data_IF_764595827063
#
_entry.id   IF_764595827063
#
_cell.length_a   1.000
_cell.length_b   1.000
_cell.length_c   1.000
_cell.angle_alpha   90.00
_cell.angle_beta   90.00
_cell.angle_gamma   90.00
#
_symmetry.space_group_name_H-M   'P 1'
#
loop_
_entity.id
_entity.type
_entity.pdbx_description
1 polymer ?
#
# COMPACT_ATOMS: atom_id res chain seq x y z
N UNK A 1 -30.71 -14.87 -9.24
CA UNK A 1 -31.73 -14.98 -10.90
C UNK A 1 -32.94 -14.64 -10.89
N UNK A 2 -34.07 -14.05 -11.10
CA UNK A 2 -34.96 -13.06 -11.11
C UNK A 2 -35.39 -12.93 -12.55
N UNK A 3 -37.24 -13.34 -12.58
CA UNK A 3 -37.52 -13.66 -13.89
C UNK A 3 -38.10 -12.22 -14.42
N UNK A 4 -38.16 -11.73 -15.58
CA UNK A 4 -38.29 -10.83 -15.79
C UNK A 4 -38.87 -10.76 -17.49
N UNK A 5 -40.22 -9.92 -17.40
CA UNK A 5 -41.44 -10.15 -18.20
C UNK A 5 -41.41 -8.47 -19.10
N UNK A 6 -41.11 -8.87 -20.50
CA UNK A 6 -40.93 -8.52 -21.31
C UNK A 6 -42.49 -7.89 -22.55
N UNK A 7 -43.25 -6.80 -22.67
CA UNK A 7 -43.81 -6.33 -23.94
C UNK A 7 -43.66 -4.96 -24.40
N UNK A 8 -43.94 -5.16 -25.61
CA UNK A 8 -43.63 -3.84 -26.05
C UNK A 8 -45.37 -3.06 -26.29
N UNK A 9 -45.41 -1.88 -26.06
CA UNK A 9 -46.69 -1.27 -26.30
C UNK A 9 -46.12 0.09 -27.22
N UNK A 10 -47.83 0.02 -28.38
CA UNK A 10 -47.33 0.72 -29.00
C UNK A 10 -48.85 1.55 -28.83
N UNK A 11 -48.32 2.97 -29.08
CA UNK A 11 -49.48 4.28 -28.42
C UNK A 11 -49.50 4.82 -30.13
N UNK A 12 -50.62 5.43 -30.35
CA UNK A 12 -51.07 6.72 -31.50
C UNK A 12 -50.48 7.82 -30.78
N UNK A 13 -49.37 8.50 -31.27
CA UNK A 13 -49.18 9.95 -31.36
C UNK A 13 -50.37 11.03 -30.92
N UNK A 14 -50.30 11.82 -29.96
CA UNK A 14 -51.56 12.38 -30.27
C UNK A 14 -52.56 12.50 -29.45
N UNK A 15 -53.04 10.97 -29.25
CA UNK A 15 -53.96 10.80 -28.51
C UNK A 15 -53.85 9.60 -27.66
N UNK A 16 -53.90 10.02 -26.46
CA UNK A 16 -53.96 9.25 -25.17
C UNK A 16 -54.82 8.19 -24.82
N UNK A 17 -56.77 8.08 -25.57
CA UNK A 17 -57.16 7.51 -25.23
C UNK A 17 -58.04 6.60 -26.42
N UNK A 18 -57.00 6.82 -28.01
CA UNK A 18 -57.75 6.05 -28.70
C UNK A 18 -55.72 5.41 -29.22
N UNK A 19 -55.89 4.32 -29.37
CA UNK A 19 -55.22 2.79 -30.08
C UNK A 19 -53.69 2.91 -28.95
N UNK A 20 -53.95 2.01 -28.13
CA UNK A 20 -52.86 1.40 -27.13
C UNK A 20 -53.08 0.10 -27.34
N UNK A 21 -52.57 -0.79 -28.47
CA UNK A 21 -51.65 -1.81 -28.65
C UNK A 21 -50.58 -2.61 -27.52
N UNK A 22 -51.04 -3.61 -27.05
CA UNK A 22 -50.14 -4.43 -25.88
C UNK A 22 -49.15 -5.68 -26.47
N UNK A 23 -48.02 -5.93 -26.91
CA UNK A 23 -47.71 -7.03 -27.40
C UNK A 23 -47.91 -8.19 -26.68
N UNK A 24 -47.83 -9.64 -27.17
CA UNK A 24 -47.76 -10.87 -26.18
C UNK A 24 -46.27 -10.48 -24.82
N UNK A 25 -46.77 -11.40 -23.63
CA UNK A 25 -45.42 -11.09 -23.16
C UNK A 25 -44.53 -11.82 -23.17
N UNK A 26 -43.08 -11.69 -23.10
CA UNK A 26 -42.08 -12.57 -23.35
C UNK A 26 -42.08 -12.98 -21.86
N UNK A 27 -41.64 -13.83 -21.39
CA UNK A 27 -41.14 -14.44 -20.36
C UNK A 27 -39.37 -14.91 -20.32
N UNK A 28 -38.55 -14.10 -19.59
CA UNK A 28 -36.90 -14.37 -19.81
C UNK A 28 -37.11 -15.17 -17.95
N UNK A 29 -36.81 -16.55 -18.14
CA UNK A 29 -37.45 -17.41 -16.56
C UNK A 29 -36.03 -17.07 -16.06
N UNK A 30 -34.76 -16.67 -16.44
CA UNK A 30 -33.56 -16.05 -15.41
C UNK A 30 -32.61 -14.74 -16.37
N UNK A 31 -32.88 -13.77 -15.42
CA UNK A 31 -31.86 -12.85 -16.14
C UNK A 31 -30.84 -12.30 -14.80
N UNK A 32 -29.72 -13.04 -15.22
CA UNK A 32 -28.41 -12.68 -14.75
C UNK A 32 -27.96 -10.88 -14.94
N UNK A 33 -28.04 -10.44 -13.64
CA UNK A 33 -27.65 -8.66 -13.91
C UNK A 33 -26.32 -8.71 -14.23
N UNK A 34 -25.64 -7.85 -15.12
CA UNK A 34 -24.63 -7.81 -15.36
C UNK A 34 -24.07 -6.90 -14.29
N UNK A 35 -23.33 -7.26 -13.39
CA UNK A 35 -22.48 -6.28 -12.59
C UNK A 35 -20.87 -6.68 -13.49
N UNK A 36 -20.66 -4.86 -13.80
CA UNK A 36 -19.43 -4.68 -14.56
C UNK A 36 -18.40 -5.49 -13.50
N UNK A 37 -16.99 -6.16 -13.64
CA UNK A 37 -16.20 -6.23 -13.18
C UNK A 37 -15.31 -5.51 -12.72
N UNK A 38 -15.26 -4.61 -11.51
CA UNK A 38 -14.38 -3.71 -11.17
C UNK A 38 -12.90 -4.15 -11.10
N UNK A 39 -12.10 -4.11 -11.78
CA UNK A 39 -10.80 -4.59 -11.28
C UNK A 39 -10.03 -3.40 -10.46
N UNK A 40 -9.44 -3.78 -9.55
CA UNK A 40 -8.78 -2.67 -8.74
C UNK A 40 -7.31 -2.65 -9.01
N UNK A 41 -7.21 -1.23 -8.85
CA UNK A 41 -5.70 -0.81 -9.21
C UNK A 41 -4.93 -0.60 -8.47
N UNK A 42 -3.53 -0.96 -8.75
CA UNK A 42 -2.18 -0.28 -7.86
C UNK A 42 -2.42 0.65 -7.21
N UNK A 43 -1.96 1.29 -6.06
CA UNK A 43 -1.84 2.39 -5.82
C UNK A 43 -0.50 3.09 -6.38
N UNK A 44 -0.49 4.31 -6.96
CA UNK A 44 0.69 4.95 -7.78
C UNK A 44 1.41 5.32 -6.42
N UNK A 45 1.04 5.63 -5.37
CA UNK A 45 1.71 6.37 -3.93
C UNK A 45 1.32 5.60 -2.87
N UNK A 46 2.63 5.57 -1.94
CA UNK A 46 2.16 5.24 0.00
C UNK A 46 2.75 5.85 0.82
N UNK A 47 1.77 6.32 1.42
CA UNK A 47 2.19 6.67 2.56
C UNK A 47 2.65 6.38 3.89
N UNK A 48 3.21 6.53 5.25
CA UNK A 48 2.57 5.94 6.33
C UNK A 48 2.30 7.66 7.33
N UNK A 49 1.90 7.46 8.34
CA UNK A 49 2.00 8.70 9.31
C UNK A 49 2.06 7.90 10.75
N UNK A 50 1.99 8.42 12.08
CA UNK A 50 2.31 7.91 12.90
C UNK A 50 2.65 8.61 14.21
N UNK A 51 3.07 7.75 15.78
CA UNK A 51 3.62 9.00 16.28
C UNK A 51 5.27 8.52 16.48
N UNK A 52 5.82 8.46 15.52
CA UNK A 52 7.22 8.28 15.32
C UNK A 52 7.48 9.62 14.54
N UNK A 53 8.75 9.86 14.87
CA UNK A 53 9.47 11.52 14.89
C UNK A 53 9.27 11.87 13.12
N UNK A 54 9.45 11.68 12.68
CA UNK A 54 9.03 12.12 10.30
C UNK A 54 7.58 12.42 10.37
N UNK A 55 6.70 11.72 10.90
CA UNK A 55 5.35 11.96 11.13
C UNK A 55 5.02 12.84 11.80
N UNK A 56 5.58 13.24 13.11
CA UNK A 56 5.34 14.75 13.87
C UNK A 56 4.42 13.88 14.59
N UNK A 57 3.79 13.06 14.99
CA UNK A 57 2.85 12.37 16.03
C UNK A 57 1.43 12.49 15.47
N UNK A 58 1.50 12.25 14.81
CA UNK A 58 0.11 11.63 13.32
C UNK A 58 -0.55 12.85 12.44
N UNK A 59 0.45 14.17 12.67
CA UNK A 59 0.50 15.75 11.88
C UNK A 59 1.11 15.46 10.69
N UNK A 60 1.82 14.29 9.78
CA UNK A 60 2.52 14.47 8.62
C UNK A 60 2.08 13.19 7.97
N UNK A 61 2.34 13.05 6.83
CA UNK A 61 2.29 12.17 6.20
C UNK A 61 3.70 11.85 5.62
N UNK A 62 4.33 11.01 5.78
CA UNK A 62 5.57 10.57 4.88
C UNK A 62 5.72 9.23 3.78
N UNK A 63 5.89 10.00 2.86
CA UNK A 63 5.75 9.17 1.81
C UNK A 63 7.37 7.82 1.56
N UNK A 64 6.48 6.93 1.07
CA UNK A 64 7.59 5.57 1.09
C UNK A 64 8.39 5.80 -1.05
N UNK A 65 8.92 5.81 -1.18
CA UNK A 65 9.41 5.58 -2.39
C UNK A 65 8.95 4.71 -3.25
N UNK A 66 8.72 4.76 -4.61
CA UNK A 66 8.23 4.12 -5.19
C UNK A 66 9.48 2.87 -6.20
N UNK A 67 9.71 1.75 -5.56
CA UNK A 67 10.31 0.89 -6.63
C UNK A 67 10.74 1.09 -7.72
N UNK A 68 11.77 1.31 -8.21
CA UNK A 68 12.13 1.41 -9.75
C UNK A 68 12.33 0.16 -10.28
N UNK A 69 11.11 -0.09 -11.64
CA UNK A 69 10.92 -1.20 -12.29
C UNK A 69 10.00 -1.76 -11.65
N UNK A 70 9.33 -2.31 -10.68
CA UNK A 70 8.84 -2.88 -9.44
C UNK A 70 7.09 -2.08 -9.22
N UNK A 71 6.26 -2.20 -10.07
CA UNK A 71 4.55 -1.21 -9.74
C UNK A 71 4.35 -1.58 -8.57
N UNK A 72 3.95 -1.12 -7.67
CA UNK A 72 3.02 -1.51 -6.31
C UNK A 72 4.16 -2.05 -5.01
N UNK A 73 5.43 -1.76 -5.32
CA UNK A 73 6.26 -1.79 -4.52
C UNK A 73 7.27 -0.42 -3.95
N UNK A 74 6.83 -0.05 -2.49
CA UNK A 74 7.13 1.03 -1.81
C UNK A 74 7.99 1.08 -1.01
N UNK A 75 9.02 1.81 -0.90
CA UNK A 75 9.63 1.69 0.42
C UNK A 75 10.77 3.13 0.85
N UNK A 76 11.14 2.74 2.10
CA UNK A 76 11.74 3.97 2.82
C UNK A 76 12.34 3.40 4.06
N UNK A 77 13.21 4.08 4.56
CA UNK A 77 14.11 4.32 5.76
C UNK A 77 13.83 5.15 6.85
N UNK A 78 13.02 4.48 7.74
CA UNK A 78 12.27 5.56 8.67
C UNK A 78 13.02 5.24 10.12
N UNK A 79 13.37 6.10 10.77
CA UNK A 79 13.48 5.71 12.50
C UNK A 79 12.01 5.91 13.10
N UNK A 80 11.87 4.84 14.01
CA UNK A 80 10.80 4.39 14.79
C UNK A 80 11.29 4.89 16.40
N UNK A 81 10.59 5.64 17.22
CA UNK A 81 11.30 5.32 18.62
C UNK A 81 10.59 4.14 19.21
N UNK A 82 10.59 4.07 20.37
CA UNK A 82 10.15 2.72 21.05
C UNK A 82 8.89 3.01 20.95
N UNK A 83 8.05 1.65 21.30
CA UNK A 83 6.28 1.90 21.17
C UNK A 83 5.79 2.67 20.37
N UNK A 84 6.45 3.29 18.73
CA UNK A 84 5.62 4.04 18.14
C UNK A 84 4.80 3.42 17.24
N UNK A 85 3.42 3.93 17.09
CA UNK A 85 2.38 3.24 16.32
C UNK A 85 2.38 3.90 14.97
N UNK A 86 2.05 3.40 13.83
CA UNK A 86 2.06 3.70 12.48
C UNK A 86 0.48 3.31 11.69
N UNK A 87 -0.01 3.95 10.79
CA UNK A 87 -0.78 3.09 9.51
C UNK A 87 -0.05 3.31 7.91
N UNK A 88 -0.49 2.59 7.27
CA UNK A 88 -0.11 2.97 5.89
C UNK A 88 -1.17 3.24 5.22
N UNK A 89 -1.10 4.46 4.29
CA UNK A 89 -2.36 4.49 3.46
C UNK A 89 -1.93 5.14 1.97
N UNK A 90 -2.51 4.89 0.78
CA UNK A 90 -2.35 5.00 -0.66
C UNK A 90 -2.25 6.46 -0.51
N UNK A 91 -3.40 7.37 0.15
CA UNK A 91 -3.03 9.08 0.27
C UNK A 91 -2.78 9.53 1.16
N UNK A 92 -2.33 11.00 1.46
CA UNK A 92 -1.72 11.51 2.12
C UNK A 92 -2.86 12.30 3.07
N UNK A 93 -4.02 11.93 3.13
CA UNK A 93 -5.21 12.02 4.36
C UNK A 93 -5.74 10.74 4.70
N UNK A 94 -6.81 11.48 5.68
CA UNK A 94 -7.56 10.43 6.09
C UNK A 94 -8.70 10.23 5.67
N UNK A 95 -8.77 9.35 4.36
CA UNK A 95 -10.05 8.87 3.32
C UNK A 95 -10.35 8.31 3.62
N UNK A 96 -10.17 7.13 5.01
CA UNK A 96 -10.82 6.15 4.89
C UNK A 96 -10.18 4.51 4.26
N UNK A 97 -9.03 4.95 4.12
CA UNK A 97 -8.12 4.29 3.08
C UNK A 97 -6.96 3.35 3.74
N UNK A 98 -7.07 4.05 4.70
CA UNK A 98 -5.71 3.58 5.81
C UNK A 98 -5.79 2.25 6.15
N UNK A 99 -4.63 1.79 6.37
CA UNK A 99 -4.76 -0.07 6.65
C UNK A 99 -3.50 0.08 7.92
N UNK A 100 -4.56 -0.50 9.05
CA UNK A 100 -3.68 -0.95 9.94
C UNK A 100 -3.51 -2.42 10.15
N UNK A 101 -2.93 -3.12 10.90
CA UNK A 101 -2.32 -4.09 11.58
C UNK A 101 -3.28 -5.35 10.38
N UNK A 102 -4.19 -5.58 11.52
CA UNK A 102 -4.75 -6.39 10.72
C UNK A 102 -5.64 -6.80 9.23
N UNK A 103 -4.82 -5.23 8.68
CA UNK A 103 -5.36 -5.27 7.20
C UNK A 103 -4.39 -5.61 6.04
N UNK A 104 -3.28 -6.02 6.25
CA UNK A 104 -1.99 -5.94 5.97
C UNK A 104 -1.17 -7.33 6.47
N UNK A 105 -0.72 -7.96 5.24
CA UNK A 105 -0.32 -9.37 5.73
C UNK A 105 1.61 -8.70 6.10
N UNK A 106 1.57 -9.38 7.29
CA UNK A 106 2.91 -8.79 7.94
C UNK A 106 3.86 -9.82 8.15
N UNK A 107 5.24 -9.11 7.09
CA UNK A 107 6.58 -9.63 7.16
C UNK A 107 7.62 -9.11 8.21
N UNK A 108 7.71 -9.10 9.34
CA UNK A 108 8.59 -9.20 10.34
C UNK A 108 9.98 -9.72 10.10
N UNK A 109 10.94 -8.94 9.73
CA UNK A 109 12.40 -9.65 9.02
C UNK A 109 12.97 -9.44 9.92
N UNK A 110 12.93 -8.50 10.79
CA UNK A 110 13.89 -8.47 12.24
C UNK A 110 14.47 -9.16 13.37
N UNK A 111 13.69 -10.58 13.38
CA UNK A 111 14.73 -11.56 13.78
C UNK A 111 13.65 -11.79 15.33
N UNK A 112 13.02 -10.44 15.50
CA UNK A 112 12.77 -10.07 17.29
C UNK A 112 11.43 -9.96 17.08
N UNK A 113 10.17 -10.18 16.16
CA UNK A 113 8.64 -10.19 16.12
C UNK A 113 8.66 -8.49 17.22
N UNK A 114 9.27 -7.73 15.86
CA UNK A 114 8.79 -6.63 16.73
C UNK A 114 7.97 -5.30 16.37
N UNK A 115 6.92 -6.05 15.60
CA UNK A 115 5.72 -5.21 14.80
C UNK A 115 4.61 -6.28 15.32
N UNK A 116 3.71 -5.61 16.07
CA UNK A 116 2.66 -6.18 16.79
C UNK A 116 1.03 -4.73 16.85
N UNK A 117 0.02 -5.22 16.57
CA UNK A 117 -0.98 -4.76 16.97
C UNK A 117 -1.18 -3.95 17.92
N UNK A 118 -1.49 -2.65 18.02
CA UNK A 118 -1.63 -1.76 19.31
C UNK A 118 -3.12 -2.19 19.73
N UNK A 119 -4.20 -2.81 19.03
CA UNK A 119 -5.36 -3.43 19.72
C UNK A 119 -6.14 -4.65 19.07
N UNK A 120 -6.81 -5.19 19.66
CA UNK A 120 -7.24 -6.49 19.27
C UNK A 120 -8.29 -6.21 18.09
N UNK A 121 -8.27 -5.21 17.15
CA UNK A 121 -9.09 -4.93 15.94
C UNK A 121 -8.24 -5.20 14.52
N UNK A 122 -9.29 -4.72 13.61
CA UNK A 122 -8.77 -5.19 12.04
C UNK A 122 -7.89 -3.94 11.56
N UNK A 123 -8.69 -2.71 12.51
CA UNK A 123 -7.82 -1.32 11.78
C UNK A 123 -6.95 -1.13 13.07
N UNK A 124 -6.91 -2.12 14.28
CA UNK A 124 -5.57 -1.45 15.33
C UNK A 124 -4.22 -0.85 14.76
N UNK A 125 -3.37 0.24 15.26
CA UNK A 125 -1.99 0.42 14.92
C UNK A 125 -1.41 -0.54 14.96
N UNK A 126 -0.23 -0.20 13.59
CA UNK A 126 1.27 -1.29 13.85
C UNK A 126 1.75 -0.22 14.68
N UNK A 127 2.64 -1.00 15.66
CA UNK A 127 2.85 -0.84 16.92
C UNK A 127 4.81 -1.16 16.71
N UNK A 128 5.83 -0.65 16.55
CA UNK A 128 6.71 -0.91 16.55
C UNK A 128 7.59 -0.78 18.14
N UNK A 129 7.50 -1.99 18.60
CA UNK A 129 8.39 -2.54 20.31
C UNK A 129 9.75 -1.57 20.50
N UNK A 130 10.21 -1.46 19.51
CA UNK A 130 11.70 -0.88 19.99
C UNK A 130 12.62 0.48 18.98
N UNK A 131 13.10 1.33 19.50
CA UNK A 131 13.64 2.38 18.78
C UNK A 131 14.24 1.85 17.99
N UNK A 132 14.76 2.98 16.52
CA UNK A 132 15.52 2.09 15.83
C UNK A 132 15.35 2.80 14.20
N UNK A 133 16.24 2.43 13.23
CA UNK A 133 16.40 2.85 11.88
C UNK A 133 15.93 1.88 11.33
N UNK A 134 14.21 1.50 10.76
CA UNK A 134 13.97 0.46 9.84
C UNK A 134 13.67 0.68 8.34
N UNK A 135 13.69 -0.20 7.69
CA UNK A 135 13.46 -0.24 6.38
C UNK A 135 12.13 -0.62 6.72
N UNK A 136 11.20 0.04 6.03
CA UNK A 136 9.77 -0.30 5.73
C UNK A 136 9.48 -0.59 4.34
N UNK A 137 9.07 -1.73 3.87
CA UNK A 137 8.55 -1.96 2.68
C UNK A 137 6.84 -1.93 2.43
N UNK A 138 6.38 -1.75 1.49
CA UNK A 138 5.10 -1.82 1.35
C UNK A 138 4.69 -2.69 -0.22
N UNK A 139 4.62 -3.82 0.15
CA UNK A 139 3.64 -4.64 -1.54
C UNK A 139 2.66 -4.25 -1.27
N UNK A 140 2.15 -3.67 -2.73
CA UNK A 140 0.78 -4.17 -3.15
C UNK A 140 0.32 -5.13 -4.50
N UNK A 141 -0.60 -6.19 -4.27
CA UNK A 141 -0.83 -7.11 -5.36
C UNK A 141 -2.45 -6.98 -5.43
N UNK A 142 -2.57 -7.10 -6.90
CA UNK A 142 -4.52 -6.48 -7.37
C UNK A 142 -4.54 -7.65 -7.16
N UNK A 143 -5.67 -8.40 -6.26
CA UNK A 143 -6.21 -9.73 -5.95
C UNK A 143 -8.18 -9.48 -6.50
N UNK A 144 -8.75 -9.77 -7.50
CA UNK A 144 -9.84 -9.80 -8.87
C UNK A 144 -10.62 -8.19 -8.35
N UNK A 145 -11.00 -7.84 -7.50
CA UNK A 145 -11.70 -6.30 -7.11
C UNK A 145 -10.80 -5.33 -5.94
N UNK A 146 -9.91 -6.16 -5.64
CA UNK A 146 -9.03 -5.74 -4.30
C UNK A 146 -8.15 -5.67 -4.51
N UNK A 147 -7.30 -4.84 -3.22
CA UNK A 147 -5.52 -4.76 -3.14
C UNK A 147 -5.10 -5.36 -1.91
N UNK A 148 -4.33 -6.06 -1.94
CA UNK A 148 -4.02 -6.64 -0.62
C UNK A 148 -2.50 -6.06 -0.60
N UNK A 149 -2.36 -5.97 0.60
CA UNK A 149 -1.00 -5.10 0.81
C UNK A 149 -0.05 -6.07 2.04
N UNK A 150 0.61 -6.16 1.61
CA UNK A 150 1.81 -6.82 2.44
C UNK A 150 3.23 -5.81 3.33
N UNK A 151 3.03 -6.03 4.53
CA UNK A 151 4.18 -4.81 5.02
C UNK A 151 5.69 -5.82 5.28
N UNK A 152 6.61 -5.20 4.31
CA UNK A 152 7.95 -5.87 5.43
C UNK A 152 8.68 -5.01 6.08
N UNK A 153 9.17 -5.49 7.72
CA UNK A 153 9.71 -4.44 8.23
C UNK A 153 11.29 -5.50 8.69
N UNK A 154 11.98 -4.45 8.40
CA UNK A 154 13.72 -4.89 8.37
C UNK A 154 14.45 -3.84 8.84
N UNK A 155 15.40 -4.32 9.61
CA UNK A 155 16.52 -3.82 10.37
C UNK A 155 16.82 -2.43 8.77
N UNK A 156 17.39 -1.59 9.57
CA UNK A 156 17.51 -0.04 8.33
C UNK A 156 18.83 -1.22 7.95
N UNK A 157 18.90 -1.52 6.64
CA UNK A 157 20.61 -1.39 5.71
C UNK A 157 20.39 -0.40 4.30
N UNK A 158 22.01 0.13 4.30
CA UNK A 158 22.46 1.20 3.30
C UNK A 158 23.35 0.82 3.25
N UNK A 159 23.44 0.40 1.50
CA UNK A 159 24.96 0.14 1.01
C UNK A 159 25.09 1.46 -0.36
N UNK A 160 26.74 1.49 -0.19
CA UNK A 160 26.92 2.39 -1.51
C UNK A 160 26.85 1.52 -2.69
N UNK A 161 27.12 1.51 -3.68
CA UNK A 161 27.00 0.77 -4.94
C UNK A 161 26.83 1.67 -6.18
N UNK A 162 28.33 1.69 -6.30
CA UNK A 162 28.59 2.29 -7.88
C UNK A 162 30.19 1.96 -8.30
N UNK A 163 30.54 3.31 -8.45
CA UNK A 163 32.38 3.47 -9.23
C UNK A 163 33.45 3.41 -7.89
N UNK A 164 32.68 4.01 -7.37
CA UNK A 164 33.34 4.66 -5.45
C UNK A 164 33.78 3.31 -4.60
N UNK A 165 32.98 1.73 -5.02
CA UNK A 165 33.10 0.73 -4.27
C UNK A 165 34.44 -0.43 -5.07
N UNK A 166 35.25 0.29 -5.81
CA UNK A 166 36.17 -0.45 -6.26
C UNK A 166 35.76 -0.86 -8.16
N UNK A 167 34.26 -0.40 -8.56
CA UNK A 167 34.22 -0.27 -9.75
C UNK A 167 32.94 -1.59 -10.08
N UNK A 168 32.78 -1.96 -8.51
CA UNK A 168 31.42 -3.08 -8.67
C UNK A 168 30.02 -2.32 -8.50
N UNK A 169 29.02 -2.65 -9.32
CA UNK A 169 27.57 -2.08 -9.19
C UNK A 169 27.16 -3.87 -8.80
N UNK A 170 27.54 -4.06 -7.77
CA UNK A 170 26.95 -5.19 -6.51
C UNK A 170 26.52 -4.65 -4.80
N UNK A 171 25.73 -5.45 -4.85
CA UNK A 171 25.56 -5.48 -3.54
C UNK A 171 26.70 -6.25 -2.30
N UNK A 172 27.28 -5.68 -1.92
CA UNK A 172 28.50 -6.30 -0.71
C UNK A 172 28.36 -5.45 0.21
N UNK A 173 28.47 -6.51 1.59
CA UNK A 173 28.47 -5.79 2.87
C UNK A 173 29.62 -4.77 3.32
N UNK A 174 30.62 -5.24 2.51
CA UNK A 174 31.95 -4.06 2.74
C UNK A 174 31.11 -3.04 2.52
N UNK A 175 30.82 -2.46 1.78
CA UNK A 175 30.03 -1.29 1.26
C UNK A 175 28.53 -0.69 2.36
N UNK A 176 28.29 -1.56 3.13
CA UNK A 176 27.30 -0.91 4.12
C UNK A 176 27.58 0.09 5.02
N UNK A 177 26.46 0.76 4.73
CA UNK A 177 26.90 2.23 5.63
C UNK A 177 26.32 1.50 7.50
N UNK A 178 27.25 1.86 8.20
CA UNK A 178 26.66 1.96 9.80
C UNK A 178 25.82 2.78 9.83
N UNK A 179 24.71 2.11 10.23
CA UNK A 179 23.21 2.78 11.00
C UNK A 179 23.53 3.15 12.24
N UNK A 180 23.09 4.66 12.37
CA UNK A 180 22.81 5.26 13.74
C UNK A 180 21.97 4.42 14.55
N UNK A 181 22.22 4.55 16.27
CA UNK A 181 21.63 4.30 16.98
C UNK A 181 20.95 5.10 17.38
N UNK A 182 20.27 6.56 17.35
CA UNK A 182 19.73 7.84 17.32
C UNK A 182 18.80 8.10 16.14
N UNK A 183 17.98 8.48 16.08
CA UNK A 183 17.01 9.54 15.52
C UNK A 183 17.86 10.69 14.37
N UNK A 184 18.70 10.86 15.52
CA UNK A 184 19.58 12.36 14.64
C UNK A 184 20.88 11.86 14.75
N UNK A 185 21.15 10.86 14.49
CA UNK A 185 22.66 10.11 14.23
C UNK A 185 23.19 10.08 12.72
N UNK A 186 24.17 10.10 12.28
CA UNK A 186 24.87 9.93 10.93
C UNK A 186 25.28 8.57 10.25
N UNK A 187 24.22 8.33 8.96
CA UNK A 187 24.76 7.10 8.37
C UNK A 187 26.04 7.58 8.13
N UNK A 188 27.11 6.41 8.17
CA UNK A 188 28.27 6.30 8.11
C UNK A 188 29.16 5.81 6.88
N UNK A 189 29.46 6.05 5.33
CA UNK A 189 30.03 5.14 4.91
C UNK A 189 30.92 4.19 5.25
N UNK A 190 31.56 3.51 4.66
CA UNK A 190 32.64 2.95 4.77
C UNK A 190 33.85 3.79 3.93
N UNK A 191 35.06 3.24 4.47
CA UNK A 191 36.05 3.89 3.25
C UNK A 191 35.80 4.11 2.18
N UNK A 192 35.75 5.00 1.03
CA UNK A 192 35.73 4.91 -0.06
C UNK A 192 37.38 4.50 -0.91
N UNK A 193 37.38 3.87 -1.51
CA UNK A 193 38.34 3.27 -2.29
C UNK A 193 39.23 4.13 -3.61
N UNK A 194 38.56 4.37 -3.93
CA UNK A 194 38.20 5.52 -5.45
C UNK A 194 37.05 6.85 -5.45
N UNK A 195 37.20 8.00 -6.12
CA UNK A 195 36.71 8.91 -6.39
C UNK A 195 35.90 8.27 -7.19
N UNK A 196 34.94 8.69 -7.57
CA UNK A 196 33.38 7.89 -8.94
C UNK A 196 32.31 8.36 -8.35
N UNK A 197 30.99 7.63 -9.32
CA UNK A 197 29.70 7.56 -9.33
C UNK A 197 29.56 6.87 -8.40
N UNK A 198 28.24 7.23 -7.33
CA UNK A 198 27.45 6.14 -6.61
C UNK A 198 25.82 6.05 -7.14
#
# INVERSE_FOLDING_TARGET
ALPVFIRLRANIYGNENLGKSLSNTIRLPQVLPYAPQVTATLPEKMYITGSFPAADNWSKWVMLNPAYGKAGYFYGVVYFSANAEFKVNPDNAWAGRDKGFGQLTIDDQTGSNLVSADAANEGANIKVSNAGWYTVVVETAVNGNKVDYTLHFLPAEVYLFGATNGGTWEWNNNFRFTVPATENGDFVSPALSAAGEV
#
